data_IF_956562981618
#
_entry.id   IF_956562981618
#
_cell.length_a   1.000
_cell.length_b   1.000
_cell.length_c   1.000
_cell.angle_alpha   90.00
_cell.angle_beta   90.00
_cell.angle_gamma   90.00
#
_symmetry.space_group_name_H-M   'P 1'
#
loop_
_entity.id
_entity.type
_entity.pdbx_description
1 polymer ?
#
# COMPACT_ATOMS: atom_id res chain seq x y z
N UNK A 1 77.20 11.74 -24.38
CA UNK A 1 76.14 10.49 -23.21
C UNK A 1 75.02 10.75 -22.57
N UNK A 2 73.89 10.89 -23.28
CA UNK A 2 72.82 11.00 -22.60
C UNK A 2 72.36 9.74 -21.70
N UNK A 3 72.06 10.52 -20.59
CA UNK A 3 71.55 9.03 -19.87
C UNK A 3 69.48 9.42 -19.42
N UNK A 4 69.23 8.63 -20.21
CA UNK A 4 67.47 8.30 -20.30
C UNK A 4 67.30 7.87 -19.03
N UNK A 5 66.50 8.47 -17.91
CA UNK A 5 65.51 7.97 -16.72
C UNK A 5 64.73 7.52 -17.16
N UNK A 6 64.39 6.54 -17.17
CA UNK A 6 63.00 5.27 -17.03
C UNK A 6 62.22 6.18 -15.90
N UNK A 7 61.13 6.82 -15.69
CA UNK A 7 60.11 6.76 -14.75
C UNK A 7 59.14 5.49 -14.51
N UNK A 8 59.24 4.36 -13.82
CA UNK A 8 58.29 3.10 -13.45
C UNK A 8 56.96 3.98 -12.87
N UNK A 9 55.88 4.07 -13.24
CA UNK A 9 54.87 4.65 -12.84
C UNK A 9 53.98 3.17 -12.15
N UNK A 10 54.28 3.15 -10.86
CA UNK A 10 53.56 1.68 -10.34
C UNK A 10 52.10 2.54 -10.17
N UNK A 11 51.00 1.70 -11.56
CA UNK A 11 49.54 2.07 -11.18
C UNK A 11 49.19 1.07 -10.01
N UNK A 12 49.25 1.36 -8.92
CA UNK A 12 48.69 0.51 -7.36
C UNK A 12 47.07 0.80 -7.89
N UNK A 13 46.63 -0.24 -8.60
CA UNK A 13 44.69 -0.53 -8.92
C UNK A 13 44.67 -1.50 -6.93
N UNK A 14 44.02 -0.13 -6.50
CA UNK A 14 43.14 -0.23 -5.29
C UNK A 14 42.10 -1.12 -5.38
N UNK A 15 42.42 -2.10 -4.98
CA UNK A 15 40.87 -3.23 -4.78
C UNK A 15 39.73 -2.76 -3.75
N UNK A 16 39.24 -1.43 -4.47
CA UNK A 16 38.45 -1.54 -3.39
C UNK A 16 37.23 -2.91 -3.03
N UNK A 17 37.41 -3.17 -1.48
CA UNK A 17 37.07 -4.19 -1.13
C UNK A 17 35.61 -3.50 -1.03
N UNK A 18 34.72 -4.30 -1.86
CA UNK A 18 33.05 -4.00 -1.55
C UNK A 18 32.86 -4.29 -0.34
N UNK A 19 32.42 -3.86 0.68
CA UNK A 19 31.87 -3.80 1.70
C UNK A 19 30.48 -4.81 1.73
N UNK A 20 30.95 -6.32 1.98
CA UNK A 20 29.72 -7.14 1.41
C UNK A 20 28.49 -6.95 2.56
N UNK A 21 27.65 -5.95 2.36
CA UNK A 21 26.32 -5.15 3.37
C UNK A 21 25.69 -7.24 3.59
N UNK A 22 25.82 -6.87 4.89
CA UNK A 22 25.05 -8.46 5.38
C UNK A 22 23.89 -8.24 4.91
N UNK A 23 22.86 -9.58 4.36
CA UNK A 23 21.38 -9.77 3.86
C UNK A 23 21.10 -8.57 4.86
N UNK A 24 19.80 -7.70 4.66
CA UNK A 24 18.77 -7.51 5.04
C UNK A 24 17.42 -7.71 5.11
N UNK A 25 16.82 -7.69 5.52
CA UNK A 25 15.19 -7.26 5.19
C UNK A 25 14.53 -6.55 6.38
N UNK A 26 13.01 -5.71 5.75
CA UNK A 26 11.97 -5.25 6.27
C UNK A 26 11.19 -5.15 6.15
N UNK A 27 9.80 -4.67 6.68
CA UNK A 27 8.65 -4.42 6.14
C UNK A 27 8.03 -3.25 6.80
N UNK A 28 7.44 -2.96 6.15
CA UNK A 28 6.57 -1.20 6.25
C UNK A 28 4.98 -1.36 5.51
N UNK A 29 4.11 -1.49 6.75
CA UNK A 29 2.53 -1.30 6.79
C UNK A 29 1.73 0.45 6.57
N UNK A 30 0.43 0.33 5.83
CA UNK A 30 0.19 1.15 6.04
C UNK A 30 -1.55 0.98 6.45
N UNK A 31 -2.29 1.47 7.20
CA UNK A 31 -3.93 1.02 7.30
C UNK A 31 -4.64 2.21 6.82
N UNK A 32 -3.81 3.44 5.82
CA UNK A 32 -4.77 4.06 5.52
C UNK A 32 -4.33 5.44 5.53
N UNK A 33 -4.31 6.64 5.09
CA UNK A 33 -4.03 8.21 5.37
C UNK A 33 -5.58 8.91 5.00
N UNK A 34 -5.29 9.94 6.13
CA UNK A 34 -6.41 10.89 5.66
C UNK A 34 -6.50 12.10 6.85
N UNK A 35 -7.89 12.52 6.89
CA UNK A 35 -8.13 13.35 7.99
C UNK A 35 -8.51 12.54 9.77
N UNK A 36 -6.92 12.22 10.09
CA UNK A 36 -6.62 11.73 11.31
C UNK A 36 -6.20 12.60 12.22
N UNK A 37 -7.16 13.17 13.21
CA UNK A 37 -6.67 14.41 13.92
C UNK A 37 -6.87 13.51 15.23
N UNK A 38 -5.82 14.03 15.77
CA UNK A 38 -5.71 13.65 17.57
C UNK A 38 -6.99 14.08 18.53
N UNK A 39 -7.19 15.14 18.08
CA UNK A 39 -8.71 15.54 18.60
C UNK A 39 -9.88 15.07 18.50
N UNK A 40 -9.82 14.34 16.93
CA UNK A 40 -11.21 13.33 16.89
C UNK A 40 -11.05 11.78 16.99
N UNK A 41 -9.87 11.25 17.93
CA UNK A 41 -9.38 10.08 18.04
C UNK A 41 -9.43 9.99 19.81
N UNK A 42 -10.24 9.15 20.16
CA UNK A 42 -10.30 8.66 21.60
C UNK A 42 -8.89 8.21 22.33
N UNK A 43 -8.45 7.38 23.55
CA UNK A 43 -7.29 6.88 23.61
C UNK A 43 -7.21 5.60 23.74
N UNK A 44 -9.08 4.89 23.88
CA UNK A 44 -8.91 3.37 23.29
C UNK A 44 -9.38 3.15 22.28
N UNK A 45 -9.72 3.84 21.31
CA UNK A 45 -9.63 3.67 19.88
C UNK A 45 -7.87 4.26 19.32
N UNK A 46 -7.07 4.74 20.11
CA UNK A 46 -5.92 5.12 19.36
C UNK A 46 -5.55 4.13 19.92
N UNK A 47 -5.50 3.24 20.80
CA UNK A 47 -4.48 2.48 21.56
C UNK A 47 -4.99 1.07 20.48
N UNK A 48 -6.35 0.49 20.29
CA UNK A 48 -6.69 -0.25 19.31
C UNK A 48 -5.69 0.26 18.03
N UNK A 49 -6.03 0.76 17.50
CA UNK A 49 -4.85 0.93 16.50
C UNK A 49 -3.67 0.78 16.44
N UNK A 50 -2.81 1.31 17.21
CA UNK A 50 -1.62 0.75 17.48
C UNK A 50 -1.29 -0.50 17.78
N UNK A 51 -1.99 -1.14 18.76
CA UNK A 51 -2.10 -2.71 19.26
C UNK A 51 -2.07 -3.71 17.58
N UNK A 52 -3.44 -3.58 16.91
CA UNK A 52 -3.34 -3.80 15.41
C UNK A 52 -2.40 -3.49 14.83
N UNK A 53 -1.75 -2.39 14.45
CA UNK A 53 -0.64 -2.19 13.63
C UNK A 53 0.62 -3.30 13.91
N UNK A 54 1.02 -3.22 15.20
CA UNK A 54 2.19 -3.73 16.09
C UNK A 54 2.11 -5.14 15.80
N UNK A 55 0.74 -5.76 16.09
CA UNK A 55 0.71 -7.18 15.78
C UNK A 55 0.38 -7.35 14.57
N UNK A 56 0.63 -6.50 13.40
CA UNK A 56 0.16 -7.20 11.83
C UNK A 56 1.57 -7.23 11.52
N UNK A 57 2.43 -6.14 11.65
CA UNK A 57 3.69 -6.09 11.07
C UNK A 57 4.81 -7.05 11.63
N UNK A 58 3.91 -7.36 12.89
CA UNK A 58 4.96 -8.70 13.56
C UNK A 58 4.67 -9.84 12.96
N UNK A 59 3.71 -10.10 12.39
CA UNK A 59 3.26 -11.40 11.33
C UNK A 59 4.46 -11.34 10.19
N UNK A 60 4.67 -10.47 9.41
CA UNK A 60 4.99 -10.32 8.61
C UNK A 60 6.68 -10.26 8.69
N UNK A 61 7.39 -9.40 9.99
CA UNK A 61 8.56 -9.66 10.48
C UNK A 61 9.08 -10.89 10.85
N UNK A 62 8.16 -11.78 11.32
CA UNK A 62 8.08 -13.15 11.73
C UNK A 62 8.97 -14.26 10.70
N UNK A 63 8.00 -14.04 9.26
CA UNK A 63 8.19 -14.71 8.38
C UNK A 63 9.78 -13.91 7.73
N UNK A 64 9.71 -13.22 7.43
CA UNK A 64 11.11 -12.72 7.12
C UNK A 64 12.14 -13.28 7.44
N UNK A 65 12.32 -12.72 9.30
CA UNK A 65 13.31 -13.14 10.17
C UNK A 65 13.59 -14.84 9.88
N UNK A 66 12.31 -15.65 9.71
CA UNK A 66 12.65 -17.17 9.38
C UNK A 66 13.21 -17.47 8.22
N UNK A 67 13.20 -16.55 7.04
CA UNK A 67 13.76 -16.91 5.97
C UNK A 67 12.75 -17.15 5.10
N UNK A 68 11.48 -17.07 5.65
CA UNK A 68 10.35 -16.56 4.26
C UNK A 68 10.12 -15.41 3.45
N UNK A 69 9.65 -15.58 2.08
CA UNK A 69 9.45 -14.51 1.16
C UNK A 69 8.75 -13.57 1.65
N UNK A 70 9.43 -12.36 0.83
CA UNK A 70 8.43 -11.08 0.74
C UNK A 70 6.92 -11.29 0.20
N UNK A 71 6.97 -12.26 -0.32
CA UNK A 71 5.52 -12.34 -1.18
C UNK A 71 4.58 -13.24 0.27
N UNK A 72 5.01 -13.90 0.84
CA UNK A 72 4.51 -14.62 2.08
C UNK A 72 3.86 -13.55 3.30
N UNK A 73 5.21 -12.52 3.36
CA UNK A 73 5.05 -11.54 4.61
C UNK A 73 3.95 -10.59 4.36
N UNK A 74 4.34 -9.98 2.29
CA UNK A 74 3.18 -9.36 2.72
C UNK A 74 1.72 -9.80 2.17
N UNK A 75 1.61 -11.40 2.22
CA UNK A 75 0.05 -11.87 1.89
C UNK A 75 -0.38 -11.88 3.47
N UNK A 76 0.45 -12.31 4.66
CA UNK A 76 -0.19 -12.72 5.57
C UNK A 76 -0.11 -11.60 6.65
N UNK A 77 0.76 -10.77 6.28
CA UNK A 77 0.35 -9.40 7.04
C UNK A 77 -0.73 -8.93 6.70
N UNK A 78 -1.07 -8.40 5.13
CA UNK A 78 -2.31 -8.22 4.92
C UNK A 78 -3.99 -8.89 5.33
N UNK A 79 -3.65 -10.06 5.54
CA UNK A 79 -4.59 -11.06 6.02
C UNK A 79 -4.89 -10.36 7.72
N UNK A 80 -4.16 -9.82 8.12
CA UNK A 80 -4.56 -9.52 9.55
C UNK A 80 -5.28 -8.20 9.18
N UNK A 81 -5.09 -7.16 8.31
CA UNK A 81 -5.80 -5.82 8.49
C UNK A 81 -7.21 -6.10 7.83
N UNK A 82 -7.17 -7.11 6.56
CA UNK A 82 -8.70 -7.22 6.01
C UNK A 82 -9.80 -8.46 6.98
N UNK A 83 -8.90 -8.72 8.03
CA UNK A 83 -9.55 -9.54 9.41
C UNK A 83 -10.08 -8.65 10.38
N UNK A 84 -9.36 -7.55 9.97
CA UNK A 84 -9.62 -6.38 11.31
C UNK A 84 -10.61 -5.73 10.69
N UNK A 85 -11.91 -5.47 11.22
CA UNK A 85 -12.76 -4.44 11.49
C UNK A 85 -12.36 -3.15 11.69
N UNK A 86 -11.13 -2.34 11.95
CA UNK A 86 -11.00 -1.05 12.04
C UNK A 86 -10.50 -0.18 10.85
N UNK A 87 -9.81 -1.33 9.97
CA UNK A 87 -9.43 -0.75 8.24
C UNK A 87 -10.36 -1.14 7.41
N UNK A 88 -9.88 -0.49 6.32
CA UNK A 88 -11.20 -0.34 5.11
C UNK A 88 -10.31 -1.14 4.14
N UNK A 89 -10.45 -2.59 4.12
CA UNK A 89 -10.41 -3.75 3.49
C UNK A 89 -10.70 -4.77 4.37
N UNK A 90 -11.24 -5.99 3.36
CA UNK A 90 -12.28 -7.38 3.81
C UNK A 90 -13.15 -6.56 4.53
N UNK A 91 -13.13 -8.02 5.74
CA UNK A 91 -14.43 -7.46 7.14
C UNK A 91 -14.56 -5.86 7.54
N UNK A 92 -13.10 -4.82 7.55
CA UNK A 92 -14.22 -3.48 7.83
C UNK A 92 -13.95 -2.47 6.49
N UNK A 93 -14.56 -3.08 5.52
CA UNK A 93 -14.49 -2.50 3.74
C UNK A 93 -16.06 -1.49 3.81
N UNK A 94 -16.19 -0.73 3.42
CA UNK A 94 -17.00 0.64 3.17
C UNK A 94 -17.75 -0.28 2.48
N UNK A 95 -19.24 0.56 2.43
CA UNK A 95 -20.41 0.03 1.55
C UNK A 95 -20.10 0.94 0.06
N UNK A 96 -20.74 0.47 -1.11
CA UNK A 96 -21.26 0.93 -2.23
C UNK A 96 -22.63 2.13 -1.58
N UNK A 97 -22.84 2.77 -2.80
CA UNK A 97 -24.59 3.44 -2.59
C UNK A 97 -25.05 2.34 -2.73
N UNK A 98 -25.51 1.32 -3.08
CA UNK A 98 -26.53 0.27 -3.16
C UNK A 98 -26.23 -0.25 -1.50
N UNK A 99 -25.37 -0.12 -0.50
CA UNK A 99 -25.38 -0.86 0.38
C UNK A 99 -24.24 -2.12 0.46
N UNK A 100 -23.98 -2.25 -0.63
CA UNK A 100 -22.96 -3.70 -1.33
C UNK A 100 -21.61 -3.38 -0.92
N UNK A 101 -20.67 -4.56 -0.75
CA UNK A 101 -19.35 -4.64 -0.36
C UNK A 101 -18.93 -4.47 -2.20
N UNK A 102 -17.54 -4.41 -2.40
CA UNK A 102 -17.06 -4.31 -3.31
C UNK A 102 -15.21 -4.23 -3.40
N UNK A 103 -14.91 -5.12 -3.00
CA UNK A 103 -13.57 -5.08 -2.35
C UNK A 103 -12.13 -5.30 -3.99
N UNK A 104 -11.32 -4.51 -3.38
CA UNK A 104 -10.31 -4.50 -4.72
C UNK A 104 -8.77 -4.97 -4.35
N UNK A 105 -7.95 -5.22 -4.82
CA UNK A 105 -6.71 -5.73 -4.15
C UNK A 105 -5.68 -6.03 -5.36
N UNK A 106 -4.46 -5.74 -5.20
CA UNK A 106 -3.08 -5.93 -6.06
C UNK A 106 -1.74 -6.13 -5.53
N UNK A 107 -1.15 -6.97 -6.00
CA UNK A 107 -0.07 -7.78 -5.55
C UNK A 107 0.85 -7.32 -6.72
N UNK A 108 2.32 -7.41 -6.84
CA UNK A 108 3.78 -7.33 -7.49
C UNK A 108 4.78 -7.79 -6.90
N UNK A 109 5.45 -8.70 -7.53
CA UNK A 109 6.74 -9.71 -6.92
C UNK A 109 7.75 -8.50 -8.01
N UNK A 110 8.61 -7.97 -7.10
CA UNK A 110 9.68 -6.71 -7.72
C UNK A 110 10.83 -7.92 -8.59
N UNK A 111 10.82 -9.31 -8.40
CA UNK A 111 12.09 -9.54 -9.07
C UNK A 111 11.74 -10.34 -10.55
N UNK A 112 10.13 -10.50 -10.68
CA UNK A 112 10.11 -10.84 -12.07
C UNK A 112 9.05 -10.42 -12.80
N UNK A 113 8.34 -9.05 -11.87
CA UNK A 113 7.83 -7.82 -12.26
C UNK A 113 6.26 -8.53 -12.59
N UNK A 114 6.21 -9.76 -12.14
CA UNK A 114 4.93 -10.22 -12.24
C UNK A 114 3.72 -9.57 -11.38
N UNK A 115 3.02 -9.27 -11.73
CA UNK A 115 1.79 -8.65 -10.71
C UNK A 115 0.04 -9.47 -11.05
N UNK A 116 -0.54 -9.39 -10.33
CA UNK A 116 -1.79 -9.74 -10.10
C UNK A 116 -2.64 -9.04 -9.69
N UNK A 117 -4.12 -8.58 -9.94
CA UNK A 117 -5.09 -7.48 -9.25
C UNK A 117 -6.46 -8.51 -9.60
N UNK A 118 -7.38 -8.15 -8.69
CA UNK A 118 -8.78 -8.52 -8.55
C UNK A 118 -9.51 -6.73 -8.17
N UNK A 119 -10.66 -6.42 -8.82
CA UNK A 119 -11.74 -5.46 -8.25
C UNK A 119 -13.24 -5.76 -8.58
N UNK A 120 -13.43 -5.16 -7.22
CA UNK A 120 -14.91 -5.38 -7.56
C UNK A 120 -15.66 -6.49 -7.05
N UNK A 121 -14.96 -7.57 -6.17
CA UNK A 121 -14.97 -8.63 -5.48
C UNK A 121 -16.25 -8.52 -4.26
N UNK A 122 -17.03 -9.61 -3.88
CA UNK A 122 -17.90 -9.44 -3.44
C UNK A 122 -17.84 -10.96 -2.37
N UNK A 123 -17.19 -12.06 -2.25
CA UNK A 123 -17.65 -12.67 -1.43
C UNK A 123 -16.03 -13.47 -1.09
N UNK A 124 -15.08 -12.91 -1.92
CA UNK A 124 -13.64 -13.50 -1.93
C UNK A 124 -13.41 -13.14 -0.51
N UNK A 125 -13.17 -13.86 0.85
CA UNK A 125 -12.00 -13.66 2.18
C UNK A 125 -10.94 -12.15 1.84
N UNK A 126 -10.62 -12.99 1.60
CA UNK A 126 -8.89 -12.70 1.41
C UNK A 126 -8.55 -12.13 -0.07
N UNK A 127 -9.34 -10.70 0.01
CA UNK A 127 -8.89 -10.37 -1.94
C UNK A 127 -7.47 -10.45 -1.83
N UNK A 128 -6.29 -10.13 -0.86
CA UNK A 128 -4.58 -9.84 -1.55
C UNK A 128 -4.65 -11.51 -2.28
N UNK A 129 -5.02 -12.55 -1.52
CA UNK A 129 -4.54 -13.96 -2.11
C UNK A 129 -4.88 -14.16 -3.42
N UNK A 130 -6.36 -13.38 -3.82
CA UNK A 130 -6.78 -13.57 -4.98
C UNK A 130 -6.04 -12.81 -6.06
N UNK A 131 -5.38 -11.74 -5.59
CA UNK A 131 -4.71 -11.31 -6.72
C UNK A 131 -3.46 -11.95 -6.96
N UNK A 132 -2.96 -12.56 -5.77
CA UNK A 132 -1.59 -13.49 -6.05
C UNK A 132 -2.14 -14.71 -7.10
N UNK A 133 -3.44 -15.05 -6.63
CA UNK A 133 -3.61 -16.17 -7.39
C UNK A 133 -4.01 -15.92 -8.91
N UNK A 134 -4.26 -14.52 -8.98
CA UNK A 134 -4.24 -13.96 -10.08
C UNK A 134 -3.00 -13.74 -11.52
N UNK A 135 -1.60 -13.45 -10.45
CA UNK A 135 -0.92 -13.79 -10.56
C UNK A 135 0.12 -14.90 -10.98
N UNK A 136 -0.53 -15.61 -9.79
CA UNK A 136 0.05 -17.42 -10.44
C UNK A 136 -0.42 -18.09 -11.20
N UNK A 137 -1.79 -18.25 -11.17
CA UNK A 137 -2.53 -19.47 -11.59
C UNK A 137 -3.18 -18.92 -12.71
N UNK A 138 -2.85 -17.61 -13.79
CA UNK A 138 -3.62 -17.19 -14.84
C UNK A 138 -2.74 -16.56 -15.57
N UNK A 139 -2.80 -16.73 -17.29
CA UNK A 139 -2.15 -15.41 -17.89
C UNK A 139 -2.78 -14.23 -17.98
N UNK A 140 -3.19 -13.19 -17.26
CA UNK A 140 -4.08 -12.26 -16.91
C UNK A 140 -3.13 -11.64 -15.56
N UNK A 141 -3.11 -10.35 -15.63
CA UNK A 141 -2.43 -9.26 -14.84
C UNK A 141 -3.64 -8.96 -14.00
N UNK A 142 -5.02 -8.82 -13.96
CA UNK A 142 -6.24 -8.48 -13.95
C UNK A 142 -7.72 -8.95 -14.00
N UNK A 143 -8.52 -9.40 -12.81
CA UNK A 143 -9.69 -9.91 -13.25
C UNK A 143 -10.83 -8.83 -12.38
N UNK A 144 -11.90 -8.65 -12.83
CA UNK A 144 -13.16 -7.74 -11.93
C UNK A 144 -14.32 -8.90 -11.73
N UNK A 145 -15.14 -8.40 -11.10
CA UNK A 145 -16.39 -8.39 -10.28
C UNK A 145 -16.87 -9.68 -10.50
N UNK A 146 -17.54 -10.46 -11.18
CA UNK A 146 -18.12 -11.94 -10.52
C UNK A 146 -17.32 -12.53 -11.28
N UNK A 147 -16.19 -12.56 -12.54
CA UNK A 147 -15.59 -13.26 -12.77
C UNK A 147 -14.36 -13.47 -12.26
N UNK A 148 -13.77 -12.71 -11.50
CA UNK A 148 -12.45 -12.91 -9.93
C UNK A 148 -13.19 -13.51 -9.18
N UNK A 149 -14.61 -13.37 -8.68
CA UNK A 149 -15.25 -14.13 -7.68
C UNK A 149 -15.09 -16.08 -8.16
N UNK A 150 -15.60 -15.66 -9.48
CA UNK A 150 -15.75 -17.47 -9.64
C UNK A 150 -14.08 -18.05 -10.06
N UNK A 151 -12.91 -17.20 -10.54
CA UNK A 151 -11.72 -17.38 -10.75
C UNK A 151 -11.39 -17.83 -8.93
N UNK A 152 -11.36 -16.87 -8.20
CA UNK A 152 -11.25 -17.30 -7.08
C UNK A 152 -11.64 -18.70 -5.95
N UNK A 153 -13.16 -18.67 -6.55
CA UNK A 153 -13.48 -20.14 -5.92
C UNK A 153 -12.92 -21.23 -6.72
N UNK A 154 -12.86 -21.11 -7.76
CA UNK A 154 -12.13 -22.43 -8.63
C UNK A 154 -10.40 -22.13 -8.39
N UNK A 155 -10.13 -21.14 -7.43
CA UNK A 155 -8.32 -21.87 -7.34
C UNK A 155 -8.90 -21.84 -5.89
N UNK A 156 -9.82 -22.28 -5.31
CA UNK A 156 -9.69 -23.14 -3.89
C UNK A 156 -9.72 -22.11 -2.77
N UNK A 157 -10.02 -20.45 -3.26
CA UNK A 157 -9.74 -19.32 -1.73
C UNK A 157 -11.10 -19.69 -1.30
N UNK A 158 -11.39 -18.75 -0.11
CA UNK A 158 -11.68 -18.64 1.09
C UNK A 158 -12.90 -18.05 0.68
N UNK A 159 -14.27 -18.99 0.51
CA UNK A 159 -15.27 -17.94 0.24
C UNK A 159 -16.33 -17.35 0.86
N UNK A 160 -17.24 -16.11 1.33
CA UNK A 160 -17.71 -15.76 2.73
C UNK A 160 -19.21 -15.33 1.86
N UNK A 161 -20.27 -15.26 2.68
CA UNK A 161 -21.41 -14.35 2.65
C UNK A 161 -20.98 -13.00 2.68
N UNK A 162 -21.56 -12.02 1.61
CA UNK A 162 -21.52 -10.93 1.64
C UNK A 162 -21.62 -10.14 3.05
N UNK A 163 -22.06 -10.42 3.65
CA UNK A 163 -22.57 -10.27 5.40
C UNK A 163 -21.26 -10.36 6.63
N UNK A 164 -20.16 -11.01 5.83
CA UNK A 164 -18.85 -11.19 7.03
C UNK A 164 -18.42 -10.11 6.78
N UNK A 165 -18.33 -9.05 5.69
CA UNK A 165 -18.02 -7.96 6.00
C UNK A 165 -18.41 -6.95 6.42
N UNK A 166 -20.26 -6.69 7.11
CA UNK A 166 -20.85 -5.61 7.24
C UNK A 166 -20.09 -5.61 8.83
N UNK A 167 -19.76 -4.15 9.18
CA UNK A 167 -19.74 -3.49 10.47
C UNK A 167 -21.24 -2.50 10.35
N UNK A 168 -21.15 -2.33 11.73
CA UNK A 168 -22.64 -1.39 12.02
C UNK A 168 -21.62 0.05 11.88
N UNK A 169 -20.50 0.46 12.33
CA UNK A 169 -19.58 1.38 11.80
C UNK A 169 -19.99 1.85 10.33
N UNK A 170 -19.79 0.97 9.89
CA UNK A 170 -19.82 0.98 7.76
C UNK A 170 -20.99 1.15 7.82
N UNK A 171 -22.24 0.20 7.64
CA UNK A 171 -23.62 1.05 7.78
C UNK A 171 -23.68 2.20 8.32
N UNK A 172 -23.12 2.68 9.67
CA UNK A 172 -23.81 4.41 10.19
C UNK A 172 -22.93 5.51 9.37
N UNK A 173 -21.44 4.86 8.89
CA UNK A 173 -20.89 5.79 7.87
C UNK A 173 -21.94 6.28 6.75
N UNK A 174 -21.55 4.94 5.90
CA UNK A 174 -22.80 5.16 4.76
C UNK A 174 -24.27 6.10 4.86
N UNK A 175 -24.73 5.90 6.35
CA UNK A 175 -26.42 6.52 6.12
C UNK A 175 -25.71 8.04 6.25
N UNK A 176 -25.07 7.76 7.26
CA UNK A 176 -24.49 9.51 7.81
C UNK A 176 -24.14 10.19 6.17
N UNK A 177 -23.45 9.61 5.05
CA UNK A 177 -22.79 10.47 3.93
C UNK A 177 -24.41 10.55 3.31
N UNK A 178 -25.32 9.86 3.22
CA UNK A 178 -26.42 9.85 2.46
C UNK A 178 -27.56 10.98 2.88
N UNK A 179 -27.68 11.10 3.69
CA UNK A 179 -28.19 11.80 5.00
C UNK A 179 -27.66 13.57 4.66
N UNK A 180 -26.29 13.32 4.71
CA UNK A 180 -25.55 14.88 4.59
C UNK A 180 -25.35 15.17 3.10
N UNK A 181 -25.91 14.28 2.24
CA UNK A 181 -25.54 14.47 0.66
C UNK A 181 -26.95 14.83 0.43
N UNK A 182 -28.53 14.31 0.55
CA UNK A 182 -29.46 14.74 0.41
C UNK A 182 -29.83 16.43 1.31
N UNK A 183 -29.50 16.91 2.40
CA UNK A 183 -29.72 18.06 3.23
C UNK A 183 -28.87 19.11 2.21
N UNK A 184 -27.71 18.97 1.39
CA UNK A 184 -26.87 19.88 0.92
C UNK A 184 -27.55 20.51 -0.51
N UNK A 185 -28.58 21.18 -0.27
CA UNK A 185 -28.77 22.78 -1.53
C UNK A 185 -26.99 23.90 -1.79
N UNK A 186 -26.22 22.44 -2.40
CA UNK A 186 -24.68 23.37 -2.25
C UNK A 186 -24.82 23.01 -3.56
N UNK A 187 -23.69 24.29 -4.17
CA UNK A 187 -23.30 24.17 -6.08
C UNK A 187 -22.34 22.95 -5.98
N UNK A 188 -22.14 22.75 -7.11
CA UNK A 188 -21.85 20.75 -7.41
C UNK A 188 -20.00 20.87 -7.41
N UNK A 189 -19.71 21.77 -6.69
CA UNK A 189 -18.18 22.30 -6.58
C UNK A 189 -17.99 22.00 -5.15
N UNK A 190 -18.95 22.81 -4.58
CA UNK A 190 -18.96 22.66 -3.10
C UNK A 190 -18.97 20.93 -2.49
N UNK A 191 -20.65 20.68 -3.09
CA UNK A 191 -20.63 19.11 -3.05
C UNK A 191 -19.42 18.07 -3.13
N UNK A 192 -18.87 18.25 -4.20
CA UNK A 192 -17.54 17.56 -4.54
C UNK A 192 -16.53 17.56 -3.37
N UNK A 193 -16.38 18.80 -2.86
CA UNK A 193 -15.53 18.87 -2.00
C UNK A 193 -15.73 18.04 -0.86
N UNK A 194 -17.15 18.60 -0.24
CA UNK A 194 -17.66 18.09 0.99
C UNK A 194 -17.74 16.55 1.23
N UNK A 195 -18.30 16.14 -0.53
CA UNK A 195 -18.03 14.70 -0.21
C UNK A 195 -16.76 13.60 -0.39
N UNK A 196 -15.93 14.16 -0.80
CA UNK A 196 -14.24 13.97 -1.15
C UNK A 196 -13.63 14.15 0.48
N UNK A 197 -14.11 15.11 1.29
CA UNK A 197 -13.57 15.43 2.58
C UNK A 197 -14.06 14.27 3.52
N UNK A 198 -15.31 13.59 3.68
CA UNK A 198 -15.80 13.12 4.56
C UNK A 198 -15.36 11.62 4.18
N UNK A 199 -15.45 10.83 3.48
CA UNK A 199 -15.26 9.52 2.44
C UNK A 199 -13.49 9.01 2.60
N UNK A 200 -12.83 9.47 3.11
CA UNK A 200 -11.29 9.48 3.08
C UNK A 200 -10.80 8.30 3.89
N UNK A 201 -10.97 7.28 4.33
CA UNK A 201 -9.76 6.51 4.94
C UNK A 201 -10.25 4.70 4.67
N UNK A 202 -8.50 4.58 4.49
CA UNK A 202 -8.29 3.37 5.12
C UNK A 202 -7.93 2.48 4.31
N UNK A 203 -7.39 2.43 3.10
CA UNK A 203 -6.73 1.04 2.29
C UNK A 203 -5.46 0.61 3.25
N UNK A 204 -5.78 -0.57 3.03
CA UNK A 204 -4.09 -1.24 3.86
C UNK A 204 -2.99 -1.66 2.81
N UNK A 205 -1.66 -1.41 2.92
CA UNK A 205 -0.70 -2.20 2.02
C UNK A 205 0.32 -2.43 2.71
N UNK A 206 1.45 -3.23 2.70
CA UNK A 206 2.18 -3.92 3.12
C UNK A 206 2.93 -3.41 1.66
N UNK A 207 4.89 -3.10 1.91
CA UNK A 207 5.66 -3.76 1.40
C UNK A 207 6.77 -4.31 2.36
N UNK A 208 7.62 -5.03 1.63
CA UNK A 208 8.58 -6.27 2.31
C UNK A 208 9.90 -6.22 1.62
N UNK A 209 11.17 -6.47 1.74
CA UNK A 209 11.88 -7.06 1.48
C UNK A 209 12.40 -8.27 2.00
N UNK A 210 12.63 -8.89 1.70
CA UNK A 210 13.24 -10.45 1.63
C UNK A 210 14.84 -10.41 2.33
N UNK A 211 15.40 -11.70 2.95
CA UNK A 211 16.61 -11.77 2.89
C UNK A 211 17.74 -12.68 1.45
N UNK A 212 16.44 -12.67 0.46
CA UNK A 212 16.99 -12.77 -0.92
C UNK A 212 17.21 -11.77 -1.60
N UNK A 213 17.24 -11.03 -0.96
CA UNK A 213 17.07 -8.73 -1.80
C UNK A 213 15.65 -9.27 -2.73
N UNK A 214 14.74 -9.93 -2.52
CA UNK A 214 13.43 -9.46 -3.30
C UNK A 214 12.55 -8.45 -2.48
N UNK A 215 11.98 -7.61 -3.41
CA UNK A 215 10.68 -7.11 -2.85
C UNK A 215 9.51 -7.55 -2.92
N UNK A 216 8.53 -7.52 -2.27
CA UNK A 216 6.91 -7.14 -3.37
C UNK A 216 6.38 -6.12 -2.53
N UNK A 217 5.18 -5.51 -2.74
CA UNK A 217 4.25 -4.93 -2.38
C UNK A 217 2.73 -5.33 -2.58
N UNK A 218 1.62 -5.25 -1.73
CA UNK A 218 0.24 -5.60 -2.02
C UNK A 218 -0.50 -4.13 -1.36
N UNK A 219 -1.41 -4.23 -1.62
CA UNK A 219 -2.24 -3.55 -1.30
C UNK A 219 -4.05 -3.63 -1.34
N UNK A 220 -5.05 -3.61 -0.30
CA UNK A 220 -6.18 -4.11 -0.51
C UNK A 220 -7.36 -3.26 0.28
N UNK A 221 -8.23 -2.80 -0.53
CA UNK A 221 -9.67 -1.99 -0.27
C UNK A 221 -10.68 -2.03 -0.22
N UNK A 222 -11.73 -1.27 0.39
CA UNK A 222 -12.99 -0.89 -0.23
C UNK A 222 -13.52 -0.01 -0.90
N UNK A 223 -12.34 0.53 -1.16
CA UNK A 223 -12.57 2.03 -1.81
C UNK A 223 -12.89 3.09 -1.18
N UNK A 224 -13.79 3.89 -2.05
CA UNK A 224 -14.79 4.85 -1.00
C UNK A 224 -16.06 4.38 -1.03
N UNK A 225 -16.66 5.24 0.69
CA UNK A 225 -17.48 5.10 0.94
C UNK A 225 -18.73 5.51 0.42
N UNK A 226 -19.90 4.85 -0.09
CA UNK A 226 -20.84 5.73 -1.03
C UNK A 226 -20.20 5.44 -2.22
N UNK A 227 -19.69 4.88 -2.63
CA UNK A 227 -19.04 4.61 -4.17
C UNK A 227 -20.19 3.90 -5.05
N UNK A 228 -20.06 4.55 -6.35
CA UNK A 228 -21.49 4.24 -7.64
C UNK A 228 -20.02 3.80 -8.69
N UNK A 229 -21.61 3.22 -9.58
CA UNK A 229 -21.02 2.37 -10.79
C UNK A 229 -19.63 1.50 -11.16
N UNK A 230 -19.45 1.15 -9.80
CA UNK A 230 -18.37 0.48 -9.76
C UNK A 230 -16.96 0.97 -9.93
N UNK A 231 -16.90 2.04 -9.06
CA UNK A 231 -16.13 2.95 -8.87
C UNK A 231 -14.46 2.28 -8.24
N UNK A 232 -13.16 2.09 -9.08
CA UNK A 232 -12.53 1.41 -8.77
C UNK A 232 -11.05 2.96 -8.82
N UNK A 233 -10.56 2.65 -7.36
CA UNK A 233 -9.32 3.37 -6.82
C UNK A 233 -8.10 2.81 -7.84
N UNK A 234 -6.94 3.42 -7.17
CA UNK A 234 -5.71 3.17 -7.07
C UNK A 234 -5.17 1.66 -6.61
N UNK A 235 -5.75 1.45 -6.10
CA UNK A 235 -5.54 -0.02 -4.82
C UNK A 235 -5.12 -1.02 -6.14
N UNK A 236 -6.19 -1.65 -6.52
CA UNK A 236 -5.66 -2.09 -7.80
C UNK A 236 -4.87 -2.35 -9.10
N UNK A 237 -4.85 -1.26 -9.05
CA UNK A 237 -3.61 -0.44 -10.56
C UNK A 237 -2.39 -0.37 -10.52
N UNK A 238 -1.76 -1.51 -10.68
CA UNK A 238 -0.16 -1.72 -10.69
C UNK A 238 0.15 -0.30 -11.43
N UNK A 239 1.05 0.08 -10.86
CA UNK A 239 1.76 1.53 -10.92
C UNK A 239 1.15 2.73 -10.36
N UNK A 240 -0.43 2.87 -9.85
CA UNK A 240 -0.28 3.60 -8.95
C UNK A 240 -0.48 3.23 -7.68
N UNK A 241 -1.33 2.36 -7.26
CA UNK A 241 -1.25 2.16 -6.06
C UNK A 241 -0.56 1.08 -5.42
N UNK A 242 -0.16 -0.09 -6.28
CA UNK A 242 1.21 -0.86 -5.81
C UNK A 242 1.98 -1.12 -6.80
N UNK A 243 3.30 -1.45 -6.40
CA UNK A 243 4.65 -1.44 -7.64
C UNK A 243 5.89 -2.19 -6.53
N UNK A 244 6.34 -2.97 -7.32
CA UNK A 244 7.77 -3.65 -6.67
C UNK A 244 8.77 -3.56 -7.56
N UNK A 245 9.64 -3.65 -7.42
CA UNK A 245 11.18 -3.76 -8.35
C UNK A 245 12.25 -3.56 -7.57
N UNK A 246 12.88 -5.21 -7.84
CA UNK A 246 14.03 -5.31 -7.18
C UNK A 246 15.34 -4.23 -7.72
N UNK A 247 14.98 -3.87 -8.86
CA UNK A 247 16.15 -2.56 -9.14
C UNK A 247 15.91 -1.39 -8.61
N UNK A 248 14.67 -1.40 -7.96
CA UNK A 248 14.67 0.42 -6.71
C UNK A 248 13.91 0.05 -5.90
N UNK A 249 12.66 -0.23 -5.73
CA UNK A 249 11.72 -0.16 -4.34
C UNK A 249 10.51 -0.80 -4.50
N UNK A 250 10.02 -1.18 -3.41
CA UNK A 250 8.58 -1.49 -3.10
C UNK A 250 7.72 -0.13 -2.73
N UNK A 251 6.35 -0.53 -3.13
CA UNK A 251 5.56 0.90 -3.16
C UNK A 251 4.20 0.25 -2.97
N UNK A 252 3.45 1.03 -1.70
CA UNK A 252 2.00 0.61 -1.48
C UNK A 252 1.03 1.84 -0.97
N UNK A 253 -0.22 2.34 -1.88
CA UNK A 253 -0.49 3.85 -1.80
C UNK A 253 -1.58 3.52 -1.11
N UNK A 254 -1.92 4.89 -0.36
CA UNK A 254 -3.48 5.22 -0.18
C UNK A 254 -3.86 6.78 0.11
N UNK A 255 -4.67 6.89 -0.16
CA UNK A 255 -5.05 8.52 -0.71
C UNK A 255 -6.46 8.47 -1.62
N UNK A 256 -6.66 9.70 -2.49
CA UNK A 256 -7.69 9.80 -2.96
C UNK A 256 -7.15 9.16 -4.56
N UNK A 257 -7.84 8.12 -4.82
CA UNK A 257 -7.33 7.50 -5.52
C UNK A 257 -6.96 7.95 -7.28
N UNK A 258 -8.35 8.91 -7.64
CA UNK A 258 -8.29 9.24 -8.93
C UNK A 258 -6.88 9.81 -9.39
N UNK A 259 -6.38 10.76 -8.27
CA UNK A 259 -4.93 11.50 -8.16
C UNK A 259 -4.02 10.39 -8.48
N UNK A 260 -4.04 9.34 -7.38
CA UNK A 260 -2.71 8.47 -7.52
C UNK A 260 -2.76 7.38 -9.01
N UNK A 261 -3.94 7.48 -9.59
CA UNK A 261 -4.29 6.61 -11.00
C UNK A 261 -3.50 7.65 -12.06
N UNK A 262 -4.17 9.11 -12.13
CA UNK A 262 -3.38 9.50 -12.95
C UNK A 262 -2.04 10.04 -12.67
N UNK A 263 -1.87 10.24 -11.69
CA UNK A 263 0.03 10.42 -11.74
C UNK A 263 1.18 9.26 -11.27
N UNK A 264 0.20 7.79 -11.57
CA UNK A 264 1.02 6.73 -11.74
C UNK A 264 1.95 6.75 -10.28
N UNK A 265 1.28 7.12 -9.11
CA UNK A 265 2.27 7.65 -8.15
C UNK A 265 3.39 6.94 -7.47
N UNK A 266 2.62 5.20 -7.75
CA UNK A 266 3.57 3.98 -7.01
C UNK A 266 4.92 3.78 -8.01
N UNK A 267 4.56 3.63 -9.15
CA UNK A 267 5.57 3.48 -10.31
C UNK A 267 6.07 5.02 -10.88
N UNK A 268 5.76 6.08 -10.43
CA UNK A 268 6.72 7.53 -10.96
C UNK A 268 7.53 7.10 -9.53
N UNK A 269 7.54 7.21 -8.17
CA UNK A 269 8.25 7.23 -7.54
C UNK A 269 9.43 6.65 -7.75
N UNK A 270 9.59 5.05 -8.29
CA UNK A 270 10.28 4.08 -8.56
C UNK A 270 11.39 4.70 -9.91
N UNK A 271 10.28 5.31 -11.03
CA UNK A 271 11.04 5.79 -11.97
C UNK A 271 11.64 6.58 -11.81
N UNK A 272 11.68 8.00 -10.57
CA UNK A 272 12.95 8.80 -10.42
C UNK A 272 13.60 8.09 -9.46
N UNK A 273 13.85 7.14 -9.05
CA UNK A 273 14.86 6.50 -8.39
C UNK A 273 16.21 5.96 -9.43
N UNK A 274 15.37 5.06 -10.22
CA UNK A 274 15.87 4.40 -11.70
C UNK A 274 16.53 5.68 -12.57
N UNK A 275 15.90 6.63 -13.23
CA UNK A 275 16.34 7.56 -14.29
C UNK A 275 16.95 8.74 -13.35
N UNK A 276 16.81 8.98 -12.19
CA UNK A 276 17.28 10.37 -11.37
C UNK A 276 18.18 10.14 -10.37
N UNK A 277 18.31 8.63 -10.32
CA UNK A 277 19.21 8.54 -8.65
C UNK A 277 18.79 8.84 -7.79
N UNK A 278 17.42 9.06 -7.43
CA UNK A 278 17.12 9.80 -6.39
C UNK A 278 16.61 9.09 -5.09
N UNK A 279 16.97 9.00 -3.63
CA UNK A 279 16.58 8.47 -2.86
C UNK A 279 14.82 8.14 -2.75
N UNK A 280 14.28 6.98 -2.38
CA UNK A 280 13.18 6.51 -1.98
C UNK A 280 12.67 8.13 -1.22
N UNK A 281 13.07 8.58 -0.23
CA UNK A 281 12.41 10.00 0.66
C UNK A 281 11.91 10.83 -0.76
N UNK A 282 13.48 11.11 -1.43
CA UNK A 282 13.06 12.27 -2.32
C UNK A 282 12.25 12.15 -3.46
N UNK A 283 12.04 11.39 -4.30
CA UNK A 283 11.38 10.47 -4.74
C UNK A 283 9.89 10.58 -4.54
N UNK A 284 9.40 9.54 -3.31
CA UNK A 284 8.03 10.10 -2.36
C UNK A 284 7.77 11.14 -2.23
N UNK A 285 8.59 12.02 -1.72
CA UNK A 285 8.39 13.46 -1.42
C UNK A 285 8.06 14.25 -2.72
N UNK A 286 9.08 14.39 -4.01
CA UNK A 286 8.87 15.24 -4.99
C UNK A 286 7.42 14.52 -5.61
N UNK A 287 6.81 13.11 -5.69
CA UNK A 287 5.49 12.99 -6.04
C UNK A 287 4.33 13.31 -5.08
N UNK A 288 4.44 12.77 -3.60
CA UNK A 288 3.00 13.06 -2.61
C UNK A 288 3.21 15.01 -2.72
N UNK A 289 4.62 15.70 -2.52
CA UNK A 289 3.85 16.98 -2.24
C UNK A 289 3.88 17.97 -3.35
N UNK A 290 4.55 17.78 -4.33
CA UNK A 290 4.91 18.36 -5.28
C UNK A 290 3.96 17.76 -7.32
N UNK A 291 3.96 16.51 -7.24
CA UNK A 291 3.11 16.41 -8.12
C UNK A 291 1.29 15.98 -7.98
N UNK A 292 1.06 14.91 -6.64
CA UNK A 292 -0.19 14.92 -6.19
C UNK A 292 -0.89 16.15 -5.92
N UNK A 293 0.03 16.96 -4.58
CA UNK A 293 -0.81 18.18 -4.13
C UNK A 293 -1.15 19.23 -5.31
N UNK A 294 -0.22 19.25 -6.16
CA UNK A 294 -0.77 20.71 -7.61
C UNK A 294 -2.30 19.81 -7.98
N UNK A 295 -1.92 18.54 -7.90
CA UNK A 295 -3.09 18.06 -9.04
C UNK A 295 -4.55 18.28 -7.71
N UNK A 296 -4.63 18.80 -6.71
CA UNK A 296 -5.56 18.72 -5.91
C UNK A 296 -5.64 18.05 -4.94
N UNK A 297 -4.82 16.69 -5.13
CA UNK A 297 -4.61 15.00 -4.20
C UNK A 297 -4.25 14.97 -3.06
N UNK A 298 -5.10 14.27 -2.62
CA UNK A 298 -4.17 14.03 -0.71
C UNK A 298 -3.57 12.58 -0.79
N UNK A 299 -3.03 12.05 -0.03
CA UNK A 299 -2.99 10.98 0.65
C UNK A 299 -1.29 10.65 1.18
N UNK A 300 -0.84 9.17 1.22
CA UNK A 300 0.37 9.03 1.53
C UNK A 300 0.45 7.42 0.77
N UNK A 301 2.17 7.59 1.07
CA UNK A 301 2.82 6.03 0.76
C UNK A 301 3.52 5.41 1.66
N UNK A 302 3.65 4.25 1.47
CA UNK A 302 4.75 3.25 2.24
C UNK A 302 5.55 2.97 1.09
N UNK A 303 6.86 2.73 1.39
CA UNK A 303 8.28 1.69 0.93
C UNK A 303 8.87 1.55 1.43
N UNK A 304 9.51 0.56 0.58
CA UNK A 304 10.92 -0.13 1.41
C UNK A 304 11.93 0.14 -0.15
N UNK A 305 13.13 0.62 -0.13
CA UNK A 305 13.79 0.93 -1.08
C UNK A 305 15.00 -1.20 -1.21
N UNK A 306 15.55 -1.20 -2.29
CA UNK A 306 16.71 -2.73 -2.25
C UNK A 306 17.05 -2.51 -0.97
N UNK A 307 17.91 -1.55 -0.32
CA UNK A 307 18.78 -1.35 0.50
C UNK A 307 18.51 -1.60 1.64
N UNK A 308 16.70 -1.60 2.01
CA UNK A 308 16.02 -1.64 3.44
C UNK A 308 15.96 -0.66 4.16
N UNK A 309 15.91 0.61 3.37
CA UNK A 309 15.51 2.01 3.62
C UNK A 309 13.81 2.23 3.73
N UNK A 310 13.27 2.36 4.81
CA UNK A 310 11.83 2.16 4.98
C UNK A 310 11.81 4.11 4.60
N UNK A 311 10.44 3.74 3.68
CA UNK A 311 9.77 5.56 4.04
C UNK A 311 8.42 5.46 4.06
N UNK A 312 7.88 6.72 4.62
CA UNK A 312 5.99 6.89 5.16
C UNK A 312 5.97 8.29 5.05
N UNK A 313 5.56 8.47 3.57
CA UNK A 313 5.37 9.78 3.26
C UNK A 313 4.28 10.51 2.90
N UNK A 314 3.36 11.07 3.44
CA UNK A 314 1.93 11.50 3.18
C UNK A 314 1.89 13.39 3.78
N UNK A 315 0.82 13.45 2.56
CA UNK A 315 0.50 15.10 2.46
C UNK A 315 -1.04 15.06 3.51
N UNK A 316 -1.28 14.44 4.04
CA UNK A 316 -2.94 14.42 5.08
C UNK A 316 -2.40 14.68 5.97
N UNK A 317 -3.53 14.65 7.06
CA UNK A 317 -3.23 14.85 8.80
C UNK A 317 -2.84 13.85 9.19
N UNK A 318 -2.88 12.47 9.34
CA UNK A 318 -2.18 11.34 9.25
C UNK A 318 -2.49 10.46 8.41
N UNK A 319 -1.45 9.33 8.50
CA UNK A 319 -1.57 8.03 8.56
C UNK A 319 -1.24 6.94 9.32
N UNK A 320 -2.28 5.61 9.62
CA UNK A 320 -1.72 4.58 9.96
C UNK A 320 -0.71 3.32 9.71
N UNK A 321 0.51 3.64 9.92
CA UNK A 321 1.85 3.14 9.69
C UNK A 321 2.31 2.70 10.54
N UNK A 322 2.96 1.43 9.88
CA UNK A 322 4.30 0.72 10.70
C UNK A 322 5.20 0.59 10.20
N UNK A 323 6.73 0.70 10.81
CA UNK A 323 7.99 -0.10 10.13
C UNK A 323 9.01 -0.97 11.03
N UNK A 324 9.19 -2.17 10.62
CA UNK A 324 10.04 -2.97 11.53
C UNK A 324 11.17 -3.49 10.35
N UNK A 325 12.35 -3.21 11.38
CA UNK A 325 13.86 -3.40 10.65
C UNK A 325 14.12 -5.20 10.97
N UNK A 326 14.81 -5.10 10.16
CA UNK A 326 15.67 -6.80 10.57
C UNK A 326 16.43 -7.16 12.00
N UNK A 327 16.63 -6.08 13.16
CA UNK A 327 16.95 -6.24 14.45
C UNK A 327 15.64 -6.20 15.13
N UNK A 328 14.36 -5.99 14.66
CA UNK A 328 12.99 -5.62 15.75
C UNK A 328 12.82 -4.28 15.69
N UNK A 329 13.30 -3.31 15.57
CA UNK A 329 12.77 -2.23 15.98
C UNK A 329 11.90 -1.66 15.35
N UNK A 330 11.06 -1.68 16.10
CA UNK A 330 8.98 -1.71 15.73
C UNK A 330 9.09 -0.21 15.42
N UNK A 331 8.34 0.61 15.10
CA UNK A 331 8.45 2.17 14.57
C UNK A 331 6.34 1.81 14.77
N UNK A 332 5.71 2.85 15.25
CA UNK A 332 4.16 2.85 14.52
C UNK A 332 3.81 4.02 14.76
N UNK A 333 3.31 4.74 14.04
CA UNK A 333 2.88 5.71 13.56
C UNK A 333 1.44 6.07 13.56
N UNK A 334 0.66 7.27 13.40
CA UNK A 334 -0.51 7.63 13.09
C UNK A 334 -0.71 9.20 12.95
N UNK A 335 -0.32 10.15 13.39
CA UNK A 335 -0.29 11.62 13.36
C UNK A 335 0.95 12.05 12.30
N UNK A 336 0.73 13.21 11.61
CA UNK A 336 1.93 14.18 10.94
C UNK A 336 3.41 14.47 11.88
N UNK A 337 2.83 14.53 13.00
CA UNK A 337 3.78 15.04 13.69
C UNK A 337 4.26 14.53 14.47
N UNK A 338 4.88 12.69 14.73
CA UNK A 338 4.88 11.84 15.21
C UNK A 338 6.59 11.50 14.52
#
# INVERSE_FOLDING_TARGET
>A
MKKTLYLLLLLTLGCQATKETKPTFGIVIHGGAGTILKENMTAEKEAAYRQVLSETIQVGHEILKAGGSSQDAVEKTIHVMENSPLFNAGKGAVLTADATIELDASFMDGATLDAGAISGVRTVKHPISAAIKVMEASPHVMLSGVGADSFAKEQGLEIVEPEYFYTERRINSLKRVQESNAQKKVSQSEREKAFLQQQRYGTVGCVALDLSGNLAAGTSTGGMTNKKWNRIGDAPIIGAGTYANNATCAISSTGWGEFFIRSVVAHDISALMEYKGMSIEAAAHEVIHNKVAKLGGDGGVVGIDRYGNPMMEMNTAGMYRAHMDAEGNLEVKIYEQE
#
